data_IF_044902357739
#
_entry.id   IF_044902357739
#
_cell.length_a   1.000
_cell.length_b   1.000
_cell.length_c   1.000
_cell.angle_alpha   90.00
_cell.angle_beta   90.00
_cell.angle_gamma   90.00
#
_symmetry.space_group_name_H-M   'P 1'
#
loop_
_entity.id
_entity.type
_entity.pdbx_description
1 polymer ?
#
# COMPACT_ATOMS: atom_id res chain seq x y z
N UNK A 1 -1.27 7.32 10.19
CA UNK A 1 -1.53 6.15 9.51
C UNK A 1 -1.56 4.92 9.83
N UNK A 2 -2.85 4.58 10.07
CA UNK A 2 -3.18 3.15 10.28
C UNK A 2 -3.29 1.79 9.85
N UNK A 3 -2.38 0.90 9.79
CA UNK A 3 -2.06 -0.73 9.35
C UNK A 3 -2.86 -1.17 9.85
N UNK A 4 -4.07 -2.29 9.00
CA UNK A 4 -4.96 -3.06 9.65
C UNK A 4 -4.47 -4.38 9.04
N UNK A 5 -4.04 -5.61 9.98
CA UNK A 5 -3.74 -6.98 9.31
C UNK A 5 -4.57 -7.31 7.92
N UNK A 6 -4.73 -7.67 7.51
CA UNK A 6 -5.58 -8.35 6.25
C UNK A 6 -6.09 -9.61 7.27
N UNK A 7 -5.04 -10.62 7.76
CA UNK A 7 -5.64 -12.17 8.73
C UNK A 7 -7.13 -11.16 10.26
N UNK A 8 -6.47 -10.55 10.39
CA UNK A 8 -7.32 -9.74 11.64
C UNK A 8 -8.80 -10.44 11.54
N UNK A 9 -9.02 -11.02 12.66
CA UNK A 9 -10.51 -11.25 12.48
C UNK A 9 -11.69 -10.37 13.32
N UNK A 10 -12.54 -10.05 11.92
CA UNK A 10 -13.48 -9.20 12.67
C UNK A 10 -14.74 -9.21 11.57
N UNK A 11 -16.31 -8.36 11.97
CA UNK A 11 -17.30 -8.67 11.53
C UNK A 11 -16.97 -8.62 10.40
N UNK A 12 -17.51 -8.86 8.65
CA UNK A 12 -17.81 -8.57 7.69
C UNK A 12 -18.84 -8.14 7.23
N UNK A 13 -18.90 -7.27 6.50
CA UNK A 13 -19.88 -6.01 6.62
C UNK A 13 -20.93 -7.02 5.60
N UNK A 14 -22.32 -6.83 6.16
CA UNK A 14 -23.38 -7.75 5.63
C UNK A 14 -23.02 -9.41 5.76
N UNK A 15 -22.36 -10.13 6.25
CA UNK A 15 -22.05 -11.18 6.47
C UNK A 15 -21.91 -11.42 7.91
N UNK A 16 -22.69 -12.44 8.09
CA UNK A 16 -23.06 -13.20 10.31
C UNK A 16 -21.51 -14.00 10.61
N UNK A 17 -20.84 -13.49 11.87
CA UNK A 17 -19.79 -14.11 11.79
C UNK A 17 -18.69 -12.96 12.15
N UNK A 18 -17.58 -13.84 12.48
CA UNK A 18 -16.43 -13.41 12.79
C UNK A 18 -14.90 -14.04 11.40
N UNK A 19 -14.21 -13.30 10.66
CA UNK A 19 -13.73 -13.95 9.46
C UNK A 19 -12.75 -13.06 9.73
N UNK A 20 -11.35 -13.48 8.96
CA UNK A 20 -10.19 -12.75 8.25
C UNK A 20 -10.57 -11.61 7.88
N UNK A 21 -10.20 -10.63 7.95
CA UNK A 21 -10.53 -9.05 7.47
C UNK A 21 -10.70 -9.30 6.09
N UNK A 22 -9.61 -10.13 5.28
CA UNK A 22 -9.67 -9.86 3.67
C UNK A 22 -10.38 -11.01 3.10
N UNK A 23 -11.16 -11.59 3.81
CA UNK A 23 -12.44 -12.15 3.22
C UNK A 23 -13.63 -11.20 2.90
N UNK A 24 -13.65 -10.24 3.73
CA UNK A 24 -14.34 -9.11 2.74
C UNK A 24 -14.59 -8.94 1.09
N UNK A 25 -13.56 -8.77 0.96
CA UNK A 25 -13.12 -8.57 -0.35
C UNK A 25 -13.52 -9.49 -1.79
N UNK A 26 -13.69 -10.58 -0.95
CA UNK A 26 -14.44 -12.02 -1.52
C UNK A 26 -15.99 -12.46 -1.49
N UNK A 27 -16.62 -11.36 -0.28
CA UNK A 27 -17.63 -11.38 0.40
C UNK A 27 -18.53 -10.41 -0.29
N UNK A 28 -17.77 -9.46 -1.11
CA UNK A 28 -18.11 -8.18 -1.83
C UNK A 28 -18.10 -8.80 -3.81
N UNK A 29 -17.79 -9.56 -3.71
CA UNK A 29 -18.01 -10.29 -5.10
C UNK A 29 -16.44 -9.53 -5.96
N UNK A 30 -15.55 -9.85 -5.03
CA UNK A 30 -13.88 -9.08 -5.45
C UNK A 30 -13.95 -7.88 -6.67
N UNK A 31 -12.86 -8.02 -7.44
CA UNK A 31 -13.26 -7.01 -8.36
C UNK A 31 -14.09 -6.99 -9.21
N UNK A 32 -14.79 -7.69 -9.66
CA UNK A 32 -16.16 -7.80 -10.44
C UNK A 32 -17.36 -7.19 -9.88
N UNK A 33 -17.63 -7.30 -8.52
CA UNK A 33 -18.20 -7.23 -7.83
C UNK A 33 -17.86 -5.76 -7.18
N UNK A 34 -18.82 -5.77 -5.58
CA UNK A 34 -18.67 -4.43 -4.21
C UNK A 34 -17.41 -4.77 -3.82
N UNK A 35 -16.16 -5.76 -3.89
CA UNK A 35 -15.19 -5.94 -3.00
C UNK A 35 -14.46 -4.96 -2.37
N UNK A 36 -14.46 -4.18 -2.68
CA UNK A 36 -13.62 -2.80 -2.25
C UNK A 36 -14.52 -2.39 -1.13
N UNK A 37 -15.70 -2.17 -1.37
CA UNK A 37 -16.86 -1.07 -0.54
C UNK A 37 -17.01 -2.26 0.47
N UNK A 38 -17.09 -3.34 0.36
CA UNK A 38 -17.67 -4.69 1.27
C UNK A 38 -16.04 -4.50 2.48
N UNK A 39 -15.02 -4.30 1.91
CA UNK A 39 -13.46 -3.76 2.53
C UNK A 39 -14.08 -2.96 3.11
N UNK A 40 -13.84 -1.39 2.61
CA UNK A 40 -14.01 -0.38 3.50
C UNK A 40 -15.28 0.02 4.45
N UNK A 41 -16.60 -0.95 4.51
CA UNK A 41 -17.07 -0.94 5.62
C UNK A 41 -16.82 -1.83 6.68
N UNK A 42 -16.24 -3.26 6.64
CA UNK A 42 -15.74 -3.70 7.39
C UNK A 42 -14.88 -3.36 8.19
N UNK A 43 -13.95 -2.38 7.63
CA UNK A 43 -12.74 -1.73 8.17
C UNK A 43 -13.32 -0.54 8.63
N UNK A 44 -14.67 0.20 8.36
CA UNK A 44 -15.33 1.14 9.37
C UNK A 44 -15.79 0.25 10.67
N UNK A 45 -16.03 -0.72 10.68
CA UNK A 45 -16.31 -1.22 12.28
C UNK A 45 -15.28 -1.38 12.77
N UNK A 46 -14.12 -1.59 12.54
CA UNK A 46 -12.46 -2.19 12.97
C UNK A 46 -12.40 -0.85 13.49
N UNK A 47 -12.92 0.70 12.79
CA UNK A 47 -12.35 1.83 13.30
C UNK A 47 -13.03 2.45 14.34
N UNK A 48 -14.28 1.37 14.66
CA UNK A 48 -15.30 1.64 15.64
C UNK A 48 -16.03 3.01 15.32
N UNK A 49 -16.40 2.53 14.07
CA UNK A 49 -17.29 3.24 13.05
C UNK A 49 -16.99 4.93 12.46
N UNK A 50 -15.47 4.99 12.19
CA UNK A 50 -15.14 5.77 11.60
C UNK A 50 -15.41 5.59 10.17
N UNK A 51 -15.83 6.49 9.34
CA UNK A 51 -16.45 6.07 7.81
C UNK A 51 -15.01 6.58 6.85
N UNK A 52 -15.16 5.57 6.20
CA UNK A 52 -14.26 5.36 5.14
C UNK A 52 -14.81 5.80 3.36
N UNK A 53 -14.62 6.96 3.34
CA UNK A 53 -15.00 7.43 2.50
C UNK A 53 -14.91 7.27 0.54
N UNK A 54 -13.35 7.19 0.51
CA UNK A 54 -11.80 6.94 -0.23
C UNK A 54 -11.40 5.75 -0.13
N UNK A 55 -11.41 4.74 -1.47
CA UNK A 55 -10.59 3.84 -1.64
C UNK A 55 -9.27 3.75 -2.69
N UNK A 56 -8.42 3.21 -2.59
CA UNK A 56 -7.33 3.15 -3.91
C UNK A 56 -6.91 1.79 -3.76
N UNK A 57 -7.03 0.88 -4.25
CA UNK A 57 -6.99 -0.47 -5.07
C UNK A 57 -5.75 -0.46 -5.60
N UNK A 58 -4.82 -1.32 -5.72
CA UNK A 58 -3.36 -1.25 -6.80
C UNK A 58 -3.13 -2.86 -6.80
N UNK A 59 -2.86 -3.41 -7.68
CA UNK A 59 -2.54 -4.44 -8.16
C UNK A 59 -0.72 -4.38 -7.71
N UNK A 60 -0.28 -5.54 -7.82
CA UNK A 60 0.92 -5.06 -7.04
C UNK A 60 1.85 -5.21 -8.44
N UNK A 61 1.69 -5.64 -9.83
CA UNK A 61 2.27 -5.15 -10.94
C UNK A 61 2.12 -3.65 -11.12
N UNK A 62 0.92 -2.92 -11.08
CA UNK A 62 0.91 -1.82 -10.35
C UNK A 62 1.88 -1.36 -9.71
N UNK A 63 1.81 -1.09 -8.61
CA UNK A 63 3.53 -0.66 -7.87
C UNK A 63 4.68 -0.63 -8.40
N UNK A 64 4.90 -1.53 -8.89
CA UNK A 64 6.16 -1.60 -10.17
C UNK A 64 5.93 -0.51 -11.04
N UNK A 65 5.15 -0.39 -11.84
CA UNK A 65 4.87 0.82 -12.59
C UNK A 65 5.50 1.63 -11.62
N UNK A 66 3.95 2.26 -11.54
CA UNK A 66 4.41 3.39 -9.89
C UNK A 66 5.72 3.98 -10.04
N UNK A 67 6.31 3.13 -9.49
CA UNK A 67 7.85 2.98 -8.75
C UNK A 67 8.97 4.24 -10.36
N UNK A 68 8.58 2.82 -11.58
CA UNK A 68 9.51 2.77 -12.24
C UNK A 68 8.73 4.77 -13.03
N UNK A 69 7.63 4.92 -12.93
CA UNK A 69 7.65 6.20 -13.62
C UNK A 69 7.93 7.27 -12.53
N UNK A 70 8.02 6.77 -11.39
CA UNK A 70 8.36 8.12 -10.43
C UNK A 70 9.78 8.04 -10.51
N UNK A 71 10.00 7.11 -10.79
CA UNK A 71 12.15 7.15 -11.58
C UNK A 71 12.80 6.44 -10.16
N UNK A 72 12.39 5.42 -9.88
CA UNK A 72 12.82 4.85 -8.47
C UNK A 72 13.13 5.55 -7.56
N UNK A 73 13.26 4.63 -6.17
CA UNK A 73 13.26 5.03 -4.71
C UNK A 73 14.39 5.00 -4.33
N UNK A 74 15.04 5.79 -3.53
CA UNK A 74 16.44 5.58 -2.92
C UNK A 74 16.06 5.55 -1.44
N UNK A 75 16.39 4.15 -0.78
CA UNK A 75 15.35 3.70 0.19
C UNK A 75 16.80 2.04 1.07
N UNK A 76 16.76 2.64 1.71
CA UNK A 76 17.96 2.01 2.78
C UNK A 76 17.26 0.40 3.49
N UNK A 77 18.07 -0.43 3.06
CA UNK A 77 17.79 -1.82 3.08
C UNK A 77 18.93 -2.27 4.35
N UNK A 78 17.60 -2.68 5.32
CA UNK A 78 18.37 -3.03 6.58
C UNK A 78 19.08 -4.43 6.74
N UNK A 79 19.06 -5.56 5.79
CA UNK A 79 19.67 -6.80 5.48
C UNK A 79 19.59 -7.21 4.21
N UNK A 80 20.87 -7.35 3.69
CA UNK A 80 20.81 -8.24 2.17
C UNK A 80 19.69 -9.62 2.19
N UNK A 81 19.19 -9.51 1.03
CA UNK A 81 17.73 -10.01 0.74
C UNK A 81 18.50 -10.54 -0.34
N UNK A 82 17.89 -12.27 -0.47
CA UNK A 82 18.21 -12.93 -1.79
C UNK A 82 16.54 -13.48 -2.43
N UNK A 83 16.63 -12.98 -3.90
CA UNK A 83 15.34 -13.59 -4.19
C UNK A 83 15.93 -14.23 -5.48
N UNK A 84 15.75 -15.29 -5.79
CA UNK A 84 15.90 -16.47 -6.82
C UNK A 84 17.29 -16.04 -7.44
N UNK A 85 17.39 -15.08 -8.32
CA UNK A 85 18.38 -14.85 -9.04
C UNK A 85 19.09 -13.20 -9.13
N UNK A 86 18.02 -12.35 -8.07
CA UNK A 86 17.96 -10.59 -7.69
C UNK A 86 18.27 -11.11 -6.24
N UNK A 87 19.53 -9.61 -6.20
CA UNK A 87 19.87 -9.94 -4.50
C UNK A 87 19.85 -8.08 -4.29
N UNK A 88 19.19 -7.99 -3.00
CA UNK A 88 19.30 -6.90 -2.85
C UNK A 88 20.76 -6.54 -1.52
N UNK A 89 20.86 -5.80 -1.79
CA UNK A 89 22.26 -5.28 -0.77
C UNK A 89 21.82 -4.72 -0.06
N UNK A 90 22.38 -5.00 1.78
CA UNK A 90 22.42 -3.97 2.96
C UNK A 90 22.77 -2.06 2.43
N UNK A 91 22.14 -1.63 2.96
CA UNK A 91 22.26 -0.04 2.91
C UNK A 91 21.51 0.70 2.07
N UNK A 92 22.14 1.93 1.64
CA UNK A 92 21.26 2.84 0.96
C UNK A 92 21.57 2.12 -0.42
N UNK A 93 19.92 2.24 -1.02
CA UNK A 93 20.02 1.81 -2.88
C UNK A 93 18.99 2.17 -3.43
N UNK A 94 19.24 2.62 -4.63
CA UNK A 94 18.42 2.96 -5.40
C UNK A 94 17.38 1.71 -6.10
N UNK A 95 15.92 2.18 -5.88
CA UNK A 95 15.14 1.04 -6.37
C UNK A 95 14.60 1.32 -7.62
N UNK A 96 14.25 0.17 -8.94
CA UNK A 96 13.91 0.54 -9.62
C UNK A 96 12.33 -0.13 -9.29
N UNK A 97 11.63 -0.06 -10.04
CA UNK A 97 10.33 -0.81 -9.58
C UNK A 97 10.00 -2.32 -9.62
N UNK A 98 11.30 -3.23 -9.83
CA UNK A 98 11.16 -4.30 -9.57
C UNK A 98 11.09 -4.79 -8.89
N UNK A 99 12.82 -4.17 -8.31
CA UNK A 99 13.54 -4.35 -7.28
C UNK A 99 12.72 -4.17 -5.65
N UNK A 100 11.92 -2.64 -6.08
CA UNK A 100 11.19 -2.23 -5.15
C UNK A 100 9.83 -3.43 -4.79
N UNK A 101 9.33 -4.13 -5.83
CA UNK A 101 8.05 -4.88 -5.49
C UNK A 101 8.79 -6.09 -4.91
N UNK A 102 10.02 -6.60 -5.25
CA UNK A 102 10.62 -8.04 -4.75
C UNK A 102 10.63 -6.96 -3.12
N UNK A 103 11.45 -6.45 -2.62
CA UNK A 103 11.40 -5.53 -1.44
C UNK A 103 10.43 -5.69 -0.68
N UNK A 104 8.96 -6.06 -1.28
CA UNK A 104 7.63 -5.41 -1.13
C UNK A 104 7.08 -6.75 -0.20
N UNK A 105 7.81 -8.00 -1.51
CA UNK A 105 6.82 -9.49 -1.04
C UNK A 105 7.78 -10.29 -0.83
N UNK A 106 9.13 -9.97 -0.53
CA UNK A 106 9.70 -10.76 0.75
C UNK A 106 9.40 -11.69 1.79
N UNK A 107 9.47 -12.68 1.94
CA UNK A 107 8.83 -13.49 3.29
C UNK A 107 10.41 -14.00 3.62
N UNK A 108 10.36 -14.29 5.27
CA UNK A 108 10.99 -15.01 6.22
C UNK A 108 11.56 -16.21 5.50
N UNK A 109 10.67 -16.96 5.55
CA UNK A 109 11.14 -18.01 4.98
C UNK A 109 11.88 -19.18 3.81
N UNK A 110 12.45 -17.14 3.19
CA UNK A 110 13.31 -17.28 2.29
C UNK A 110 14.80 -16.83 2.70
N UNK A 111 13.88 -15.84 3.32
CA UNK A 111 15.27 -14.61 4.07
C UNK A 111 15.64 -15.08 5.46
N UNK A 112 16.47 -16.07 6.25
CA UNK A 112 15.90 -16.12 7.98
C UNK A 112 16.74 -15.02 7.96
N UNK A 113 16.03 -13.84 9.44
CA UNK A 113 16.24 -13.26 10.32
C UNK A 113 15.66 -11.55 9.58
N UNK A 114 14.94 -11.98 8.54
CA UNK A 114 13.95 -10.73 7.68
C UNK A 114 12.36 -10.12 8.84
N UNK A 115 12.74 -11.41 9.86
CA UNK A 115 11.38 -10.80 10.93
C UNK A 115 9.69 -11.53 10.39
N UNK A 116 8.82 -11.69 11.31
CA UNK A 116 7.63 -12.15 11.21
C UNK A 116 6.67 -11.21 9.93
N UNK A 117 5.50 -11.42 10.01
CA UNK A 117 4.58 -10.50 9.03
C UNK A 117 4.46 -9.30 9.49
N UNK A 118 4.44 -9.01 10.94
CA UNK A 118 4.55 -7.72 11.21
C UNK A 118 5.35 -6.94 10.82
N UNK A 119 6.68 -7.19 10.67
CA UNK A 119 8.05 -6.53 10.34
C UNK A 119 7.75 -6.13 8.69
N UNK A 120 7.15 -6.93 7.93
CA UNK A 120 6.66 -6.69 6.71
C UNK A 120 5.79 -5.77 6.07
N UNK A 121 4.98 -5.75 6.86
CA UNK A 121 4.02 -4.16 7.53
C UNK A 121 4.64 -3.20 7.38
N UNK A 122 5.59 -3.08 8.75
CA UNK A 122 6.28 -2.09 9.10
C UNK A 122 7.11 -1.59 7.42
N UNK A 123 7.83 -2.17 6.98
CA UNK A 123 8.94 -2.21 5.90
C UNK A 123 8.04 -1.52 4.72
N UNK A 124 6.93 -2.20 4.15
CA UNK A 124 5.90 -1.85 3.42
C UNK A 124 5.75 -0.07 4.01
N UNK A 125 5.09 -0.12 5.33
CA UNK A 125 4.70 1.57 5.79
C UNK A 125 5.95 2.36 5.62
N UNK A 126 7.29 2.14 6.19
CA UNK A 126 8.64 2.70 5.95
C UNK A 126 8.85 3.07 4.12
N UNK A 127 8.72 2.02 3.50
CA UNK A 127 8.74 2.43 1.77
C UNK A 127 7.83 3.12 1.09
N UNK A 128 6.25 3.48 1.82
CA UNK A 128 5.16 4.11 1.19
C UNK A 128 5.87 5.74 1.52
N UNK A 129 6.19 5.86 2.64
CA UNK A 129 6.84 7.12 3.15
C UNK A 129 8.27 7.41 2.45
N UNK A 130 8.69 6.80 2.39
CA UNK A 130 10.10 7.31 1.53
C UNK A 130 9.38 7.70 0.13
N UNK A 131 8.67 6.31 -0.98
CA UNK A 131 8.17 6.93 -1.98
C UNK A 131 7.77 8.03 -1.66
N UNK A 132 6.38 8.16 -1.03
CA UNK A 132 6.05 9.78 -1.50
C UNK A 132 6.71 10.75 -0.64
N UNK A 133 7.54 10.92 0.02
CA UNK A 133 8.62 11.96 0.39
C UNK A 133 9.17 12.37 -0.95
N UNK A 134 9.93 11.48 -1.68
CA UNK A 134 10.61 11.35 -2.99
C UNK A 134 10.11 11.65 -3.92
N UNK A 135 8.54 11.67 -4.29
CA UNK A 135 7.96 11.89 -5.44
C UNK A 135 7.06 13.35 -4.72
N UNK A 136 7.03 13.64 -3.90
CA UNK A 136 6.70 15.21 -3.12
C UNK A 136 8.26 15.97 -3.37
N UNK A 137 9.12 15.69 -3.15
CA UNK A 137 10.19 16.75 -3.32
C UNK A 137 10.78 16.45 -4.66
N UNK A 138 10.76 15.58 -5.43
CA UNK A 138 10.89 15.71 -6.89
C UNK A 138 9.70 16.19 -7.77
N UNK A 139 8.61 16.83 -7.19
CA UNK A 139 7.33 17.60 -7.35
C UNK A 139 6.61 16.26 -8.82
N UNK A 140 6.93 15.00 -8.64
CA UNK A 140 6.15 13.74 -9.63
C UNK A 140 4.95 14.05 -8.97
N UNK A 141 5.16 13.85 -7.96
CA UNK A 141 3.50 13.57 -6.89
C UNK A 141 2.34 14.07 -7.72
N UNK A 142 2.08 15.53 -8.26
CA UNK A 142 1.63 15.50 -9.41
C UNK A 142 1.22 15.19 -10.63
N UNK A 143 1.92 14.48 -10.96
CA UNK A 143 1.72 13.63 -11.79
C UNK A 143 0.88 11.85 -11.56
N UNK A 144 0.72 12.14 -10.24
CA UNK A 144 0.04 10.63 -10.06
C UNK A 144 -1.80 10.58 -10.46
N UNK A 145 -2.11 11.46 -10.33
CA UNK A 145 -3.80 11.10 -10.94
C UNK A 145 -3.55 11.03 -12.48
N UNK A 146 -2.84 11.45 -13.50
CA UNK A 146 -2.79 11.03 -14.43
C UNK A 146 -2.17 9.77 -14.89
N UNK A 147 -0.78 9.33 -14.07
CA UNK A 147 -0.50 8.00 -14.07
C UNK A 147 -1.78 6.53 -13.48
N UNK A 148 -2.35 7.27 -12.62
CA UNK A 148 -3.47 6.26 -12.46
C UNK A 148 -4.59 6.53 -13.27
N UNK A 149 -5.22 7.25 -14.12
CA UNK A 149 -5.58 7.65 -14.97
C UNK A 149 -5.56 6.77 -16.55
N UNK A 150 -4.42 6.53 -16.55
CA UNK A 150 -3.82 5.63 -17.69
C UNK A 150 -3.37 4.16 -17.31
N UNK A 151 -3.86 4.07 -16.00
CA UNK A 151 -4.26 2.74 -15.38
C UNK A 151 -5.13 2.25 -15.33
N UNK A 152 -6.38 2.20 -16.02
CA UNK A 152 -7.84 1.83 -16.11
C UNK A 152 -7.83 0.32 -15.99
N UNK A 153 -8.29 -0.75 -15.06
CA UNK A 153 -8.73 -1.59 -14.76
C UNK A 153 -7.82 -2.14 -14.30
N UNK A 154 -6.35 -1.60 -13.69
CA UNK A 154 -5.53 -2.21 -12.67
C UNK A 154 -5.24 -1.30 -11.30
N UNK A 155 -6.26 -0.66 -11.17
CA UNK A 155 -6.02 0.92 -10.35
C UNK A 155 -7.41 1.24 -10.07
N UNK A 156 -8.37 0.51 -8.65
CA UNK A 156 -9.07 0.54 -8.32
C UNK A 156 -9.87 1.59 -7.48
N UNK A 157 -10.60 2.49 -7.51
CA UNK A 157 -10.75 4.05 -6.76
C UNK A 157 -12.60 4.12 -6.77
N UNK A 158 -13.09 5.17 -5.84
CA UNK A 158 -14.37 5.25 -6.50
C UNK A 158 -14.20 7.13 -5.76
N UNK A 159 -12.31 7.77 -6.39
CA UNK A 159 -12.27 8.65 -5.86
C UNK A 159 -12.66 9.65 -7.97
N UNK A 160 -12.86 10.46 -7.62
CA UNK A 160 -13.24 11.42 -9.05
C UNK A 160 -11.53 11.61 -9.61
N UNK A 161 -11.40 12.09 -10.39
CA UNK A 161 -9.60 12.39 -10.98
C UNK A 161 -9.87 13.92 -10.60
N UNK A 162 -10.94 14.86 -9.80
CA UNK A 162 -10.52 15.75 -9.66
C UNK A 162 -10.46 16.08 -8.05
N UNK A 163 -11.10 15.03 -6.85
CA UNK A 163 -10.99 14.66 -6.02
C UNK A 163 -9.21 13.50 -5.78
N UNK A 164 -9.05 12.73 -6.40
CA UNK A 164 -7.59 12.60 -6.57
C UNK A 164 -6.80 13.82 -7.03
N UNK A 165 -6.87 14.74 -7.77
CA UNK A 165 -6.01 15.60 -7.71
C UNK A 165 -5.86 16.29 -6.91
N UNK A 166 -6.88 17.04 -5.71
CA UNK A 166 -7.35 17.74 -4.70
C UNK A 166 -6.48 16.69 -3.58
N UNK A 167 -6.42 15.46 -3.37
CA UNK A 167 -5.51 14.94 -2.75
C UNK A 167 -4.49 14.60 -3.05
N UNK A 168 -3.69 14.83 -3.94
CA UNK A 168 -2.47 14.90 -4.04
C UNK A 168 -1.83 16.60 -3.90
N UNK A 169 -2.80 17.40 -4.12
CA UNK A 169 -2.02 18.76 -3.93
C UNK A 169 -1.91 18.89 -2.29
N UNK A 170 -3.21 18.56 -1.41
CA UNK A 170 -3.01 18.25 -0.27
C UNK A 170 -1.41 17.90 0.22
N UNK A 171 -1.36 16.13 -0.51
CA UNK A 171 -0.08 15.55 0.07
C UNK A 171 0.98 16.32 -0.22
N UNK A 172 1.02 17.19 -1.53
CA UNK A 172 2.51 18.19 -1.27
C UNK A 172 2.53 19.24 -0.12
N UNK A 173 1.61 19.41 0.97
CA UNK A 173 1.26 20.00 2.04
C UNK A 173 2.13 19.18 3.45
N UNK A 174 2.08 17.91 3.49
CA UNK A 174 2.13 17.02 4.27
C UNK A 174 3.55 16.58 4.52
N UNK A 175 3.37 16.77 6.29
CA UNK A 175 5.13 16.83 6.82
C UNK A 175 4.87 15.21 6.84
N UNK A 176 6.39 14.87 6.37
CA UNK A 176 6.02 12.92 6.24
C UNK A 176 6.79 12.79 7.41
N UNK A 177 7.77 13.61 7.95
CA UNK A 177 8.41 13.48 9.58
C UNK A 177 7.33 13.46 10.82
N UNK A 178 6.02 13.91 10.32
CA UNK A 178 4.93 13.87 11.21
C UNK A 178 3.91 12.66 11.21
N UNK A 179 4.58 12.02 10.28
CA UNK A 179 3.02 11.16 10.00
C UNK A 179 3.42 9.94 11.10
N UNK A 180 2.84 9.55 12.04
CA UNK A 180 2.95 8.52 12.76
C UNK A 180 1.96 7.17 12.36
N UNK A 181 2.80 6.03 12.54
CA UNK A 181 2.59 4.71 11.96
C UNK A 181 2.05 3.89 13.17
N UNK A 182 1.08 2.96 12.97
CA UNK A 182 0.12 2.14 13.95
C UNK A 182 0.05 0.83 13.33
N UNK A 183 -0.19 0.52 13.78
CA UNK A 183 -0.83 -1.27 13.48
C UNK A 183 -1.65 -1.84 14.69
N UNK A 184 -2.78 -2.19 14.22
CA UNK A 184 -4.10 -2.77 14.73
C UNK A 184 -3.61 -3.78 15.17
N UNK A 185 -4.06 -4.78 16.38
CA UNK A 185 -3.38 -5.70 16.80
C UNK A 185 -4.79 -6.50 17.51
#
# INVERSE_FOLDING_TARGET
MVNIPRDSYWGIYETPGYYKLNMSFYAGGELEGAGFFYTAKSMEGVLGGIPIDYYIGVTMPVVKEIVDVLGGVDFEIEKKMVMGDRVLNQGMQHLDGQQALDYLRVRQKRNPGMGNDISRVDRQKEFLIALFSQAKDSKKLLSIPKIIGAMEGRVYTNMTYQQLSALVIFGTGVDTEKIGMYTFK
#
